data_IF_310525798997
#
_entry.id   IF_310525798997
#
_cell.length_a   1.000
_cell.length_b   1.000
_cell.length_c   1.000
_cell.angle_alpha   90.00
_cell.angle_beta   90.00
_cell.angle_gamma   90.00
#
_symmetry.space_group_name_H-M   'P 1'
#
loop_
_entity.id
_entity.type
_entity.pdbx_description
1 polymer ?
#
# COMPACT_ATOMS: atom_id res chain seq x y z
N UNK A 1 17.03 -6.19 1.17
CA UNK A 1 16.41 -5.80 2.25
C UNK A 1 17.05 -4.44 2.88
N UNK A 2 17.63 -3.81 1.99
CA UNK A 2 18.28 -2.43 2.17
C UNK A 2 17.63 -0.90 2.26
N UNK A 3 16.66 -1.40 0.97
CA UNK A 3 15.38 0.08 0.86
C UNK A 3 14.38 0.30 2.26
N UNK A 4 14.02 -0.59 2.64
CA UNK A 4 12.66 -0.47 3.68
C UNK A 4 13.50 0.75 5.13
N UNK A 5 14.77 -0.34 5.29
CA UNK A 5 15.37 0.45 6.25
C UNK A 5 15.83 1.90 6.40
N UNK A 6 16.37 2.38 5.15
CA UNK A 6 16.95 3.30 4.70
C UNK A 6 15.51 4.41 4.72
N UNK A 7 14.52 4.01 3.77
CA UNK A 7 13.26 4.75 3.91
C UNK A 7 12.85 4.92 5.35
N UNK A 8 12.88 4.36 6.28
CA UNK A 8 12.70 5.01 7.58
C UNK A 8 13.92 5.62 8.90
N UNK A 9 14.85 5.58 8.12
CA UNK A 9 16.13 6.36 8.58
C UNK A 9 16.12 7.75 7.97
N UNK A 10 15.38 8.40 6.69
CA UNK A 10 15.55 9.42 6.78
C UNK A 10 14.91 11.08 7.67
N UNK A 11 15.16 11.69 7.61
CA UNK A 11 14.63 12.89 8.29
C UNK A 11 12.80 12.59 7.87
N UNK A 12 11.80 13.11 8.98
CA UNK A 12 10.55 12.61 8.98
C UNK A 12 10.33 13.56 7.76
N UNK A 13 10.44 13.15 6.65
CA UNK A 13 10.06 14.11 5.35
C UNK A 13 8.99 14.78 5.76
N UNK A 14 8.87 16.24 5.74
CA UNK A 14 7.66 16.62 6.30
C UNK A 14 6.31 16.04 6.15
N UNK A 15 5.89 15.46 6.72
CA UNK A 15 5.10 14.34 6.29
C UNK A 15 3.75 14.60 6.54
N UNK A 16 3.64 15.03 4.96
CA UNK A 16 1.93 15.27 5.03
C UNK A 16 1.02 14.51 5.61
N UNK A 17 -0.23 15.20 6.50
CA UNK A 17 -0.85 13.98 6.85
C UNK A 17 -0.96 12.87 6.27
N UNK A 18 -1.68 13.00 4.98
CA UNK A 18 -1.91 12.19 3.37
C UNK A 18 -0.56 11.23 3.23
N UNK A 19 0.31 11.60 3.04
CA UNK A 19 1.60 10.04 3.38
C UNK A 19 1.64 9.61 4.37
N UNK A 20 1.45 10.11 5.78
CA UNK A 20 1.33 9.14 7.08
C UNK A 20 -0.20 8.07 7.05
N UNK A 21 -1.53 8.92 6.09
CA UNK A 21 -2.81 8.02 5.96
C UNK A 21 -1.99 7.29 5.01
N UNK A 22 -1.75 7.51 3.91
CA UNK A 22 -1.72 6.25 2.68
C UNK A 22 -0.49 5.27 3.21
N UNK A 23 0.36 5.44 3.88
CA UNK A 23 1.11 4.58 4.89
C UNK A 23 0.93 3.54 5.45
N UNK A 24 -0.05 4.10 6.71
CA UNK A 24 -1.05 3.52 7.01
C UNK A 24 -2.08 2.48 6.82
N UNK A 25 -2.78 3.00 5.51
CA UNK A 25 -3.81 2.24 4.88
C UNK A 25 -2.81 1.35 4.07
N UNK A 26 -1.57 1.33 4.00
CA UNK A 26 -0.66 0.27 2.79
C UNK A 26 -0.40 -0.85 4.21
N UNK A 27 0.54 -0.27 4.80
CA UNK A 27 0.43 -1.61 6.34
C UNK A 27 -0.90 -2.01 6.72
N UNK A 28 -2.05 -1.65 6.73
CA UNK A 28 -3.40 -2.14 7.13
C UNK A 28 -3.68 -3.54 5.95
N UNK A 29 -3.48 -2.83 4.94
CA UNK A 29 -4.10 -3.71 3.47
C UNK A 29 -2.84 -4.78 3.18
N UNK A 30 -1.41 -4.63 3.47
CA UNK A 30 -0.70 -5.75 3.54
C UNK A 30 -0.89 -6.46 4.62
N UNK A 31 -0.99 -6.09 5.89
CA UNK A 31 -0.82 -7.10 7.23
C UNK A 31 -2.02 -8.17 6.84
N UNK A 32 -3.64 -7.39 6.19
CA UNK A 32 -4.71 -8.35 6.15
C UNK A 32 -4.54 -9.11 5.09
N UNK A 33 -4.20 -9.13 3.85
CA UNK A 33 -3.51 -9.81 2.76
C UNK A 33 -2.56 -10.78 3.32
N UNK A 34 -1.50 -10.63 3.92
CA UNK A 34 -1.12 -11.77 4.38
C UNK A 34 -1.46 -12.82 5.28
N UNK A 35 -2.44 -11.89 6.23
CA UNK A 35 -2.96 -13.12 7.21
C UNK A 35 -4.37 -13.50 6.33
N UNK A 36 -5.26 -13.39 5.25
CA UNK A 36 -5.69 -14.23 4.71
C UNK A 36 -5.55 -15.54 3.97
N UNK A 37 -4.02 -15.05 3.41
CA UNK A 37 -3.87 -16.18 2.31
C UNK A 37 -2.87 -17.07 3.45
N UNK A 38 -2.46 -16.75 4.52
CA UNK A 38 -1.86 -17.59 5.55
C UNK A 38 -2.90 -19.06 5.94
N UNK A 39 -4.26 -18.04 5.99
CA UNK A 39 -5.37 -18.66 6.76
C UNK A 39 -5.98 -19.55 5.57
N UNK A 40 -5.65 -19.10 4.01
CA UNK A 40 -6.22 -19.84 3.18
C UNK A 40 -5.26 -21.31 3.09
N UNK A 41 -3.63 -20.91 3.21
CA UNK A 41 -3.21 -22.06 3.26
C UNK A 41 -3.16 -22.87 3.67
N UNK A 42 -3.72 -22.88 4.95
CA UNK A 42 -4.14 -23.56 5.90
C UNK A 42 -4.64 -24.93 5.94
N UNK A 43 -5.97 -23.87 5.32
CA UNK A 43 -6.68 -25.30 4.51
C UNK A 43 -6.56 -26.07 3.25
N UNK A 44 -5.86 -25.15 2.53
CA UNK A 44 -5.55 -25.54 1.10
C UNK A 44 -4.34 -26.06 0.52
N UNK A 45 -3.40 -26.03 1.47
CA UNK A 45 -1.92 -26.19 1.46
C UNK A 45 -1.53 -25.85 0.52
N UNK A 46 -1.86 -24.73 -1.05
CA UNK A 46 -1.72 -23.93 -1.87
C UNK A 46 -1.07 -22.50 -1.42
N UNK A 47 -0.30 -22.31 -2.10
CA UNK A 47 0.54 -20.93 -1.94
C UNK A 47 -0.03 -20.14 -3.10
N UNK A 48 -0.14 -18.51 -2.53
CA UNK A 48 -0.15 -17.55 -3.48
C UNK A 48 1.21 -17.18 -3.77
N UNK A 49 0.78 -16.97 -5.39
CA UNK A 49 2.38 -16.02 -6.05
C UNK A 49 2.25 -14.54 -5.63
N UNK A 50 3.22 -14.17 -5.11
CA UNK A 50 4.21 -12.84 -4.26
C UNK A 50 3.34 -12.15 -5.40
N UNK A 51 3.59 -11.76 -6.98
CA UNK A 51 3.01 -10.72 -7.74
C UNK A 51 1.34 -10.62 -7.80
N UNK A 52 1.00 -11.27 -7.34
CA UNK A 52 -0.86 -11.82 -7.42
C UNK A 52 -1.04 -10.99 -5.68
N UNK A 53 -0.43 -11.52 -5.01
CA UNK A 53 -0.40 -10.26 -3.67
C UNK A 53 -0.18 -9.39 -3.61
N UNK A 54 0.96 -8.70 -4.49
CA UNK A 54 1.14 -7.20 -4.56
C UNK A 54 0.15 -6.81 -5.52
N UNK A 55 -0.26 -7.04 -6.50
CA UNK A 55 -1.70 -6.80 -7.31
C UNK A 55 -3.02 -6.72 -6.48
N UNK A 56 -2.85 -7.60 -5.57
CA UNK A 56 -4.30 -7.58 -4.73
C UNK A 56 -4.07 -6.39 -4.03
N UNK A 57 -3.23 -6.02 -3.41
CA UNK A 57 -2.55 -4.90 -2.32
C UNK A 57 -2.56 -3.76 -3.14
N UNK A 58 -2.21 -3.45 -4.26
CA UNK A 58 -2.03 -2.00 -5.13
C UNK A 58 -3.55 -2.00 -5.62
N UNK A 59 -4.18 -2.71 -6.28
CA UNK A 59 -5.68 -2.26 -6.15
C UNK A 59 -6.30 -2.29 -5.23
N UNK A 60 -6.37 -2.86 -4.15
CA UNK A 60 -6.98 -2.64 -3.01
C UNK A 60 -7.19 -1.12 -2.64
N UNK A 61 -5.03 -0.94 -2.44
CA UNK A 61 -5.27 0.84 -1.75
C UNK A 61 -5.86 1.01 -3.06
N UNK A 62 -5.50 1.08 -4.31
CA UNK A 62 -5.90 2.16 -5.28
C UNK A 62 -8.27 2.40 -5.01
N UNK A 63 -8.41 1.10 -5.22
CA UNK A 63 -9.89 1.08 -5.10
C UNK A 63 -10.04 1.74 -3.85
N UNK A 64 -9.91 1.86 -2.65
CA UNK A 64 -9.84 2.94 -1.49
C UNK A 64 -9.60 3.88 -1.73
N UNK A 65 -8.68 4.72 -2.06
CA UNK A 65 -8.29 6.05 -2.37
C UNK A 65 -9.42 6.41 -3.65
N UNK A 66 -9.49 6.06 -4.56
CA UNK A 66 -10.93 6.11 -5.23
C UNK A 66 -11.85 7.05 -4.75
N UNK A 67 -11.95 6.77 -3.59
CA UNK A 67 -13.52 7.36 -2.57
C UNK A 67 -13.15 8.17 -1.87
N UNK A 68 -11.77 9.07 -2.32
CA UNK A 68 -11.54 10.02 -1.39
C UNK A 68 -11.01 10.92 -2.35
N UNK A 69 -12.19 11.72 -3.39
CA UNK A 69 -11.70 12.75 -4.54
C UNK A 69 -11.15 13.37 -4.21
N UNK A 70 -10.48 14.64 -4.64
CA UNK A 70 -9.60 15.71 -4.48
C UNK A 70 -11.02 16.86 -4.02
N UNK A 71 -11.07 18.25 -2.96
CA UNK A 71 -11.63 18.60 -3.14
C UNK A 71 -10.34 19.87 -3.67
N UNK A 72 -11.38 21.14 -4.38
CA UNK A 72 -10.27 21.99 -4.70
C UNK A 72 -9.45 22.37 -4.69
N UNK A 73 -9.25 21.47 -6.22
CA UNK A 73 -7.79 21.28 -7.34
C UNK A 73 -6.51 20.69 -6.54
N UNK A 74 -6.40 20.55 -5.20
CA UNK A 74 -5.16 19.32 -4.77
C UNK A 74 -5.35 18.60 -5.18
N UNK A 75 -4.10 18.19 -5.18
CA UNK A 75 -3.60 16.86 -5.54
C UNK A 75 -4.13 16.02 -4.52
N UNK A 76 -4.72 14.79 -5.29
CA UNK A 76 -6.16 13.57 -4.70
C UNK A 76 -4.77 12.78 -3.96
N UNK A 77 -5.20 12.23 -2.95
CA UNK A 77 -4.43 10.78 -2.16
C UNK A 77 -4.05 9.62 -3.38
N UNK A 78 -4.78 9.47 -4.10
CA UNK A 78 -4.46 8.76 -5.31
C UNK A 78 -3.68 9.02 -6.14
N UNK A 79 -3.21 9.79 -6.92
CA UNK A 79 -2.33 10.57 -7.33
C UNK A 79 -0.79 11.13 -6.28
N UNK A 80 -0.49 11.13 -5.19
CA UNK A 80 0.13 11.37 -4.19
C UNK A 80 0.60 9.57 -3.94
N UNK A 81 -0.16 8.70 -3.89
CA UNK A 81 0.18 7.37 -4.31
C UNK A 81 0.80 6.80 -5.33
N UNK A 82 0.24 7.05 -6.77
CA UNK A 82 1.18 7.37 -7.42
C UNK A 82 2.49 8.13 -7.93
N UNK A 83 2.90 8.89 -6.89
CA UNK A 83 4.05 9.48 -7.12
C UNK A 83 5.19 9.10 -6.24
N UNK A 84 4.55 8.49 -4.86
CA UNK A 84 5.05 7.54 -4.14
C UNK A 84 5.72 6.29 -4.60
N UNK A 85 5.02 5.72 -5.16
CA UNK A 85 5.17 4.24 -6.24
C UNK A 85 5.37 4.27 -7.29
N UNK A 86 7.03 4.28 -7.92
CA UNK A 86 7.28 3.64 -9.29
C UNK A 86 6.74 2.08 -9.45
N UNK A 87 6.01 2.50 -10.62
CA UNK A 87 5.50 1.28 -11.19
C UNK A 87 6.28 0.29 -11.93
N UNK A 88 6.14 -1.20 -11.86
CA UNK A 88 4.97 -2.24 -11.39
C UNK A 88 5.87 -3.04 -10.40
N UNK A 89 4.82 -3.18 -9.26
CA UNK A 89 5.11 -4.35 -8.35
C UNK A 89 4.97 -5.21 -8.93
#
# INVERSE_FOLDING_TARGET
MALIIDALAAPPISSSAHTSTIMKLLLQIIVYTLWRERNARIFTSKTTPLSVLKGMVDRTVRDRLLSFPSVNGSPSLLELYFGCISYPI
#
